data_IF_245267515817
#
_entry.id   IF_245267515817
#
_cell.length_a   1.000
_cell.length_b   1.000
_cell.length_c   1.000
_cell.angle_alpha   90.00
_cell.angle_beta   90.00
_cell.angle_gamma   90.00
#
_symmetry.space_group_name_H-M   'P 1'
#
loop_
_entity.id
_entity.type
_entity.pdbx_description
1 polymer ?
#
# COMPACT_ATOMS: atom_id res chain seq x y z
N UNK A 1 1.11 -16.75 -29.13
CA UNK A 1 1.37 -16.51 -27.30
C UNK A 1 0.87 -14.98 -27.26
N UNK A 2 -0.20 -14.92 -26.02
CA UNK A 2 -0.70 -13.72 -25.35
C UNK A 2 0.59 -12.91 -24.64
N UNK A 3 0.43 -12.18 -24.69
CA UNK A 3 1.34 -10.91 -24.38
C UNK A 3 1.40 -10.78 -22.92
N UNK A 4 2.68 -11.15 -22.29
CA UNK A 4 2.89 -10.81 -21.22
C UNK A 4 2.77 -9.45 -21.02
N UNK A 5 2.07 -8.64 -19.63
CA UNK A 5 2.22 -7.27 -19.53
C UNK A 5 3.99 -7.24 -18.83
N UNK A 6 4.63 -6.47 -19.14
CA UNK A 6 5.64 -6.01 -18.97
C UNK A 6 6.13 -5.54 -17.03
N UNK A 7 6.83 -5.82 -16.33
CA UNK A 7 6.71 -5.73 -15.19
C UNK A 7 7.74 -3.94 -14.71
N UNK A 8 6.50 -3.27 -14.82
CA UNK A 8 6.73 -1.30 -14.71
C UNK A 8 7.16 -1.66 -13.42
N UNK A 9 7.90 -1.16 -12.68
CA UNK A 9 7.90 -0.25 -11.47
C UNK A 9 7.43 0.91 -11.12
N UNK A 10 6.78 0.72 -9.97
CA UNK A 10 5.81 1.60 -9.21
C UNK A 10 5.43 3.57 -9.43
N UNK A 11 6.99 3.54 -9.88
CA UNK A 11 7.22 5.23 -10.32
C UNK A 11 7.71 5.36 -11.94
N UNK A 12 7.34 4.58 -12.63
CA UNK A 12 7.18 4.76 -14.28
C UNK A 12 6.13 4.90 -15.07
N UNK A 13 5.57 6.05 -14.94
CA UNK A 13 4.34 6.47 -15.65
C UNK A 13 5.03 6.17 -17.06
N UNK A 14 6.07 6.39 -17.42
CA UNK A 14 6.01 6.43 -18.85
C UNK A 14 6.09 5.36 -19.67
N UNK A 15 6.40 4.15 -18.65
CA UNK A 15 6.66 2.67 -19.82
C UNK A 15 4.94 2.07 -19.33
N UNK A 16 3.76 2.93 -18.60
CA UNK A 16 2.49 3.02 -18.90
C UNK A 16 2.06 3.19 -20.01
N UNK A 17 2.31 4.50 -20.34
CA UNK A 17 1.93 5.16 -21.79
C UNK A 17 2.37 4.29 -23.48
N UNK A 18 3.24 3.55 -23.37
CA UNK A 18 4.17 3.63 -24.20
C UNK A 18 3.05 2.37 -25.13
N UNK A 19 2.32 2.03 -24.87
CA UNK A 19 1.54 1.42 -26.07
C UNK A 19 0.32 1.53 -26.46
N UNK A 20 0.12 2.82 -26.52
CA UNK A 20 -0.39 3.46 -27.94
C UNK A 20 0.27 3.10 -29.33
N UNK A 21 -0.09 2.06 -30.09
CA UNK A 21 -0.70 1.04 -31.38
C UNK A 21 -0.81 0.03 -31.49
N UNK A 22 -2.35 -0.56 -30.14
CA UNK A 22 -3.32 -1.84 -30.77
C UNK A 22 -4.63 -0.92 -31.07
N UNK A 23 -4.75 -1.34 -32.34
CA UNK A 23 -5.59 -1.31 -33.31
C UNK A 23 -7.13 -1.27 -32.79
N UNK A 24 -7.89 -0.20 -32.76
CA UNK A 24 -9.23 0.13 -32.39
C UNK A 24 -10.69 -0.75 -32.75
N UNK A 25 -10.70 -2.11 -32.65
CA UNK A 25 -11.47 -3.03 -32.86
C UNK A 25 -11.34 -4.50 -32.07
N UNK A 26 -10.85 -4.24 -30.94
CA UNK A 26 -10.96 -5.45 -30.05
C UNK A 26 -11.08 -5.21 -28.57
N UNK A 27 -12.47 -4.97 -28.18
CA UNK A 27 -13.17 -4.37 -26.78
C UNK A 27 -12.71 -5.22 -25.56
N UNK A 28 -11.29 -5.57 -25.32
CA UNK A 28 -11.06 -6.21 -24.07
C UNK A 28 -9.29 -5.94 -24.28
N UNK A 29 -9.11 -5.29 -23.45
CA UNK A 29 -7.95 -5.14 -22.77
C UNK A 29 -7.52 -3.74 -22.89
N UNK A 30 -7.78 -3.21 -21.37
CA UNK A 30 -7.48 -1.62 -20.67
C UNK A 30 -6.39 -1.68 -20.20
N UNK A 31 -5.07 -2.24 -20.47
CA UNK A 31 -3.97 -1.76 -19.52
C UNK A 31 -4.07 -0.85 -18.61
N UNK A 32 -4.72 -0.37 -17.63
CA UNK A 32 -5.06 0.90 -17.20
C UNK A 32 -4.51 0.36 -15.54
N UNK A 33 -3.63 -0.93 -15.27
CA UNK A 33 -3.60 -0.93 -13.60
C UNK A 33 -2.03 -1.29 -13.30
N UNK A 34 -1.65 -0.23 -13.90
CA UNK A 34 -0.28 -0.40 -14.03
C UNK A 34 0.34 0.46 -12.74
N UNK A 35 -0.65 0.64 -11.76
CA UNK A 35 0.06 1.25 -10.67
C UNK A 35 -0.38 0.58 -9.56
N UNK A 36 -0.11 -0.69 -9.45
CA UNK A 36 -0.84 -1.54 -8.71
C UNK A 36 0.58 -2.37 -8.28
N UNK A 37 0.70 -2.57 -6.75
CA UNK A 37 1.85 -3.28 -6.26
C UNK A 37 0.81 -4.37 -5.57
N UNK A 38 0.19 -5.86 -5.88
CA UNK A 38 -0.16 -6.54 -5.05
C UNK A 38 1.22 -7.39 -4.54
N UNK A 39 2.70 -7.11 -4.76
CA UNK A 39 3.60 -8.16 -3.85
C UNK A 39 4.01 -9.68 -4.53
N UNK A 40 2.82 -9.81 -5.35
CA UNK A 40 2.90 -11.40 -5.81
C UNK A 40 4.16 -11.50 -6.63
N UNK A 41 4.98 -10.68 -7.12
CA UNK A 41 6.01 -10.82 -8.02
C UNK A 41 7.62 -9.51 -7.56
N UNK A 42 7.07 -9.60 -6.08
CA UNK A 42 8.28 -8.69 -5.63
C UNK A 42 7.37 -7.71 -4.91
N UNK A 43 9.14 -6.68 -4.62
CA UNK A 43 8.38 -5.32 -3.76
C UNK A 43 8.51 -4.08 -5.16
N UNK A 44 7.99 -4.16 -6.19
CA UNK A 44 7.54 -3.93 -7.66
C UNK A 44 8.05 -2.39 -7.90
N UNK A 45 9.51 -2.71 -7.70
CA UNK A 45 10.63 -1.36 -7.20
C UNK A 45 10.63 -0.43 -5.54
N UNK A 46 9.76 -0.73 -4.98
CA UNK A 46 10.00 -0.55 -3.63
C UNK A 46 11.36 -0.91 -2.88
N UNK A 47 11.82 -0.40 -2.11
CA UNK A 47 13.31 -0.39 -1.86
C UNK A 47 13.64 -0.32 -0.04
N UNK A 48 13.72 -1.70 0.69
CA UNK A 48 13.99 -1.39 1.82
C UNK A 48 15.35 -0.01 2.05
N UNK A 49 14.68 0.80 3.52
CA UNK A 49 15.75 1.96 3.48
C UNK A 49 16.58 1.30 4.99
N UNK A 50 18.30 1.44 4.12
CA UNK A 50 19.41 0.60 4.36
C UNK A 50 19.92 1.11 6.35
N UNK A 51 19.03 1.58 7.08
CA UNK A 51 19.29 2.22 8.20
C UNK A 51 18.15 1.51 9.36
N UNK A 52 17.57 0.47 9.14
CA UNK A 52 16.14 0.30 9.47
C UNK A 52 16.89 -1.71 10.16
N UNK A 53 16.97 -1.62 11.29
CA UNK A 53 17.08 -3.31 11.36
C UNK A 53 15.56 -4.36 10.78
N UNK A 54 14.46 -3.80 11.28
CA UNK A 54 13.69 -4.37 10.89
C UNK A 54 13.12 -4.59 8.87
N UNK A 55 12.62 -5.08 8.43
CA UNK A 55 12.51 -5.01 7.11
C UNK A 55 10.94 -5.80 7.09
N UNK A 56 10.03 -5.24 5.60
CA UNK A 56 9.35 -6.18 5.36
C UNK A 56 9.63 -7.25 5.10
N UNK A 57 8.35 -8.12 5.29
CA UNK A 57 8.49 -9.56 4.51
C UNK A 57 7.57 -9.80 3.45
N UNK A 58 7.73 -10.56 2.58
CA UNK A 58 6.46 -10.89 1.42
C UNK A 58 6.34 -12.14 2.30
N UNK A 59 4.86 -12.88 2.54
CA UNK A 59 4.35 -13.99 2.74
C UNK A 59 2.94 -14.14 2.32
N UNK A 60 2.64 -15.35 2.44
CA UNK A 60 1.23 -16.12 2.12
C UNK A 60 0.24 -16.48 3.13
N UNK A 61 -0.76 -16.28 3.07
CA UNK A 61 -1.22 -16.88 4.45
C UNK A 61 -1.28 -16.47 5.77
N UNK A 62 -1.25 -17.61 6.72
CA UNK A 62 -1.29 -16.97 7.87
C UNK A 62 0.61 -16.43 8.31
N UNK A 63 0.32 -15.58 9.36
CA UNK A 63 2.19 -14.87 9.83
C UNK A 63 1.77 -16.12 10.75
N UNK A 64 3.54 -16.22 11.33
CA UNK A 64 4.18 -17.24 12.20
C UNK A 64 3.42 -17.23 13.80
N UNK A 65 3.51 -15.81 13.93
CA UNK A 65 3.05 -15.68 15.12
C UNK A 65 1.53 -15.62 15.99
N UNK A 66 0.95 -16.32 16.68
CA UNK A 66 -0.52 -16.39 17.20
C UNK A 66 -1.37 -15.15 17.84
N UNK A 67 -2.48 -15.07 17.52
CA UNK A 67 -2.68 -13.64 17.87
C UNK A 67 -3.12 -12.57 17.04
N UNK A 68 -2.21 -12.07 15.88
CA UNK A 68 -1.95 -11.24 14.85
C UNK A 68 -1.99 -11.41 13.73
N UNK A 69 -1.77 -10.36 12.49
CA UNK A 69 -1.23 -10.61 11.50
C UNK A 69 -3.06 -11.42 10.49
N UNK A 70 -2.56 -11.17 9.54
CA UNK A 70 -3.78 -11.63 8.30
C UNK A 70 -3.74 -13.09 7.93
N UNK A 71 -5.02 -13.55 8.29
CA UNK A 71 -5.41 -15.45 7.81
C UNK A 71 -4.65 -15.49 6.77
N UNK A 72 -5.17 -14.21 5.74
CA UNK A 72 -4.50 -14.63 4.23
C UNK A 72 -4.60 -13.23 3.43
N UNK A 73 -4.09 -13.29 2.33
CA UNK A 73 -3.94 -12.04 1.69
C UNK A 73 -5.45 -11.64 1.00
N UNK A 74 -5.45 -10.25 0.58
CA UNK A 74 -6.18 -9.06 0.68
C UNK A 74 -6.81 -9.35 -0.74
N UNK A 75 -5.82 -9.41 -1.34
CA UNK A 75 -6.51 -9.36 -2.92
C UNK A 75 -7.59 -10.94 -3.28
N UNK A 76 -6.85 -11.69 -2.97
CA UNK A 76 -7.70 -13.09 -3.60
C UNK A 76 -8.54 -14.08 -2.04
N UNK A 77 -8.57 -13.06 -0.98
CA UNK A 77 -9.58 -13.38 0.73
C UNK A 77 -9.47 -14.81 1.13
N UNK A 78 -9.25 -15.72 0.52
CA UNK A 78 -9.09 -17.46 0.62
C UNK A 78 -8.53 -18.50 -0.36
N UNK A 79 -7.79 -17.88 -0.90
CA UNK A 79 -6.25 -19.00 -1.88
C UNK A 79 -5.16 -18.74 -0.88
N UNK A 80 -4.48 -19.73 -0.71
CA UNK A 80 -3.54 -19.67 -0.12
C UNK A 80 -2.27 -18.87 -0.74
N UNK A 81 -2.39 -18.27 -2.10
CA UNK A 81 -1.59 -18.05 -3.49
C UNK A 81 -1.51 -16.63 -3.22
N UNK A 82 -1.82 -16.12 -2.90
CA UNK A 82 -1.56 -14.72 -2.67
C UNK A 82 -0.61 -14.09 -1.66
N UNK A 83 0.06 -13.26 -2.09
CA UNK A 83 1.47 -12.24 -1.31
C UNK A 83 1.05 -10.88 -0.73
N UNK A 84 1.49 -10.77 0.36
CA UNK A 84 1.52 -9.47 0.97
C UNK A 84 2.89 -9.08 1.74
N UNK A 85 3.11 -8.18 1.69
CA UNK A 85 3.86 -7.39 2.96
C UNK A 85 3.61 -7.58 4.52
N UNK A 86 4.68 -7.91 5.51
CA UNK A 86 4.20 -7.83 6.68
C UNK A 86 5.63 -7.46 7.57
N UNK A 87 5.44 -6.85 8.90
CA UNK A 87 6.42 -6.66 9.88
C UNK A 87 6.43 -8.02 10.85
N UNK A 88 7.16 -8.96 10.94
CA UNK A 88 7.30 -9.84 12.25
C UNK A 88 7.41 -8.97 13.34
N UNK A 89 6.70 -8.83 14.47
CA UNK A 89 6.58 -8.16 15.54
C UNK A 89 7.49 -8.70 16.75
N UNK A 90 7.64 -9.97 16.74
CA UNK A 90 8.28 -11.22 17.25
C UNK A 90 10.26 -10.87 17.18
N UNK A 91 10.32 -10.38 15.93
CA UNK A 91 11.87 -9.71 15.58
C UNK A 91 12.32 -8.18 16.36
N UNK A 92 11.08 -7.63 16.77
CA UNK A 92 11.50 -6.16 17.05
C UNK A 92 11.51 -5.95 18.50
N UNK A 93 12.10 -5.05 19.25
CA UNK A 93 11.35 -4.08 20.18
C UNK A 93 10.98 -2.02 20.08
N UNK A 94 10.54 -2.67 21.16
CA UNK A 94 9.62 -1.22 21.01
C UNK A 94 10.39 -0.08 20.47
N UNK A 95 10.14 0.68 19.43
CA UNK A 95 10.48 1.54 18.73
C UNK A 95 11.31 1.12 17.74
N UNK A 96 11.40 -0.13 17.13
CA UNK A 96 12.09 -0.63 16.21
C UNK A 96 11.26 -0.46 14.73
N UNK A 97 11.98 -0.18 13.57
CA UNK A 97 11.19 0.49 12.70
C UNK A 97 11.20 0.02 11.08
N UNK A 98 10.35 -0.55 10.25
CA UNK A 98 10.73 -1.03 9.14
C UNK A 98 10.56 -0.18 7.99
N UNK A 99 11.18 0.57 6.57
CA UNK A 99 10.20 1.49 5.86
C UNK A 99 10.93 0.67 4.75
N UNK A 100 9.53 0.68 3.83
CA UNK A 100 9.67 0.40 1.93
C UNK A 100 10.02 1.68 1.65
N UNK A 101 10.93 1.92 0.26
CA UNK A 101 10.47 3.41 0.16
C UNK A 101 10.36 3.03 -1.41
N UNK A 102 9.42 4.24 -2.17
CA UNK A 102 9.61 4.27 -3.49
C UNK A 102 11.14 4.98 -3.82
N UNK A 103 10.83 4.95 -5.39
CA UNK A 103 11.98 5.46 -6.11
C UNK A 103 11.38 6.90 -5.95
N UNK A 104 12.20 8.22 -6.89
CA UNK A 104 11.80 9.26 -6.95
C UNK A 104 10.75 9.49 -7.35
N UNK A 105 9.94 10.63 -6.96
CA UNK A 105 8.43 10.90 -7.70
C UNK A 105 8.78 12.09 -8.28
N UNK A 106 8.29 13.01 -9.79
CA UNK A 106 8.45 14.39 -9.71
C UNK A 106 7.87 15.62 -8.89
N UNK A 107 8.15 16.14 -8.77
CA UNK A 107 7.60 17.04 -7.79
C UNK A 107 6.18 18.28 -8.30
N UNK A 108 5.43 18.07 -9.76
CA UNK A 108 4.60 18.89 -10.20
C UNK A 108 3.17 17.72 -10.00
N UNK A 109 3.15 16.86 -9.57
CA UNK A 109 1.78 16.14 -9.48
C UNK A 109 1.48 15.78 -8.39
N UNK A 110 -0.21 15.94 -7.69
CA UNK A 110 -0.26 15.59 -6.52
C UNK A 110 -1.03 14.42 -7.37
N UNK A 111 -0.69 13.67 -6.35
CA UNK A 111 -0.96 11.76 -6.68
C UNK A 111 -1.84 10.93 -5.30
N UNK A 112 -2.72 10.20 -5.02
CA UNK A 112 -3.49 9.38 -3.98
C UNK A 112 -2.90 8.11 -4.44
N UNK A 113 -2.24 8.25 -2.75
CA UNK A 113 -1.17 6.98 -2.46
C UNK A 113 -2.65 5.73 -1.55
N UNK A 114 -3.36 4.71 -2.21
CA UNK A 114 -4.25 3.99 -2.13
C UNK A 114 -3.52 2.48 -1.68
N UNK A 115 -4.24 2.07 -0.77
CA UNK A 115 -3.77 0.63 -0.02
C UNK A 115 -4.53 -0.13 0.66
N UNK A 116 -4.87 -1.57 0.71
CA UNK A 116 -4.84 -2.25 1.90
C UNK A 116 -3.63 -2.63 3.05
N UNK A 117 -4.42 -2.53 4.56
CA UNK A 117 -3.90 -2.74 5.80
C UNK A 117 -4.49 -4.07 6.97
N UNK A 118 -3.81 -4.53 7.17
CA UNK A 118 -4.02 -5.10 8.36
C UNK A 118 -3.38 -4.89 9.79
N UNK A 119 -3.94 -5.12 10.66
CA UNK A 119 -3.31 -4.32 12.37
C UNK A 119 -4.23 -4.77 13.47
N UNK A 120 -3.91 -6.45 13.39
CA UNK A 120 -5.06 -6.77 14.62
C UNK A 120 -4.21 -7.25 15.66
N UNK A 121 -4.14 -7.25 17.00
CA UNK A 121 -3.55 -7.79 18.11
C UNK A 121 -3.25 -6.99 19.04
N UNK A 122 -3.19 -7.47 20.11
CA UNK A 122 -2.75 -6.92 21.83
C UNK A 122 -1.87 -5.84 21.99
N UNK A 123 -0.74 -5.97 21.10
CA UNK A 123 0.57 -5.43 21.03
C UNK A 123 0.52 -4.56 19.71
N UNK A 124 -0.33 -4.19 19.38
CA UNK A 124 -0.10 -3.36 17.61
C UNK A 124 0.55 -1.65 17.72
N UNK A 125 1.62 -2.07 16.71
CA UNK A 125 2.32 -0.98 16.65
C UNK A 125 1.55 0.16 15.91
N UNK A 126 2.18 1.20 15.26
CA UNK A 126 2.13 2.17 14.31
C UNK A 126 2.11 1.89 12.55
N UNK A 127 0.94 2.19 12.00
CA UNK A 127 1.46 2.02 10.50
C UNK A 127 1.79 3.66 9.68
N UNK A 128 2.45 4.01 9.19
CA UNK A 128 2.45 5.42 8.83
C UNK A 128 3.13 5.16 7.28
N UNK A 129 2.38 6.38 6.52
CA UNK A 129 2.75 6.97 4.99
C UNK A 129 3.40 7.96 5.31
N UNK A 130 4.68 8.30 4.66
CA UNK A 130 5.38 9.08 4.88
C UNK A 130 5.62 9.79 3.80
N UNK A 131 5.92 10.97 3.21
CA UNK A 131 6.54 12.19 2.30
C UNK A 131 7.91 12.07 2.62
N UNK A 132 9.03 12.28 1.79
CA UNK A 132 10.35 12.49 2.30
C UNK A 132 11.10 13.34 0.95
N UNK A 133 12.00 14.17 1.13
CA UNK A 133 12.54 14.92 0.11
C UNK A 133 13.92 15.02 1.00
N UNK A 134 15.10 15.19 -0.02
CA UNK A 134 16.23 15.23 0.25
C UNK A 134 16.42 15.90 1.68
N UNK A 135 15.66 17.02 2.52
CA UNK A 135 15.42 18.44 3.22
C UNK A 135 14.76 18.27 4.40
N UNK A 136 13.41 17.03 3.73
CA UNK A 136 12.68 17.02 5.14
C UNK A 136 11.38 15.62 4.91
N UNK A 137 11.35 15.15 5.95
CA UNK A 137 10.02 14.31 5.70
C UNK A 137 8.98 14.52 7.10
N UNK A 138 7.74 14.27 6.11
CA UNK A 138 6.30 14.40 7.04
C UNK A 138 5.45 13.33 6.83
N UNK A 139 5.04 12.90 8.04
CA UNK A 139 3.99 11.91 8.11
C UNK A 139 2.39 12.62 7.19
N UNK A 140 1.83 11.61 6.31
CA UNK A 140 0.31 12.04 5.50
C UNK A 140 0.09 11.19 5.88
N UNK A 141 0.09 10.24 6.35
CA UNK A 141 -1.04 9.16 6.96
C UNK A 141 -0.66 8.14 8.10
N UNK A 142 -1.18 7.95 9.12
CA UNK A 142 -0.99 7.23 10.42
C UNK A 142 -2.21 6.39 10.76
N UNK A 143 -1.88 5.34 11.20
CA UNK A 143 -2.91 4.51 12.36
C UNK A 143 -2.03 3.94 13.08
N UNK A 144 -2.70 3.62 14.42
CA UNK A 144 -1.79 2.99 15.55
C UNK A 144 -2.80 2.36 16.53
N UNK A 145 -2.27 1.16 16.64
CA UNK A 145 -3.01 0.26 17.74
C UNK A 145 -4.00 -0.69 16.99
N UNK A 146 -5.10 -1.47 17.89
CA UNK A 146 -5.50 -2.36 17.19
C UNK A 146 -6.71 -2.21 15.97
N UNK A 147 -6.96 -2.32 15.01
CA UNK A 147 -7.81 -2.30 13.72
C UNK A 147 -9.11 -3.00 13.17
N UNK A 148 -8.85 -4.19 14.19
CA UNK A 148 -10.12 -5.24 14.05
C UNK A 148 -9.23 -6.28 12.97
N UNK A 149 -9.81 -7.66 13.25
CA UNK A 149 -8.76 -8.85 12.49
C UNK A 149 -9.70 -8.62 11.25
N UNK A 150 -9.84 -7.65 10.59
CA UNK A 150 -9.77 -7.29 8.91
C UNK A 150 -8.87 -6.61 8.46
N UNK A 151 -8.58 -6.71 6.97
CA UNK A 151 -7.92 -5.92 6.12
C UNK A 151 -9.20 -4.50 5.78
N UNK A 152 -8.20 -3.63 6.31
CA UNK A 152 -8.85 -1.98 6.45
C UNK A 152 -8.78 -0.78 4.90
N UNK A 153 -9.16 -0.32 4.33
CA UNK A 153 -8.63 0.18 3.64
C UNK A 153 -7.99 1.52 3.51
N UNK A 154 -7.02 2.16 3.01
CA UNK A 154 -5.92 3.23 3.51
C UNK A 154 -6.27 4.17 2.20
N UNK A 155 -6.21 5.22 2.32
CA UNK A 155 -5.60 6.49 1.20
C UNK A 155 -5.05 7.63 1.73
N UNK A 156 -4.69 8.33 1.06
CA UNK A 156 -3.64 9.63 1.77
C UNK A 156 -3.22 10.36 0.22
N UNK A 157 -3.54 11.60 0.09
CA UNK A 157 -2.87 11.93 -1.48
C UNK A 157 -1.58 12.61 -0.71
N UNK A 158 -0.65 12.59 -1.88
CA UNK A 158 0.95 12.83 -2.03
C UNK A 158 0.90 14.40 -2.74
N UNK A 159 1.18 15.23 -1.85
CA UNK A 159 1.23 16.99 -2.12
C UNK A 159 2.70 17.24 -2.22
N UNK A 160 3.10 17.16 -3.37
CA UNK A 160 4.48 17.82 -3.39
C UNK A 160 4.65 19.17 -3.46
N UNK A 161 5.81 19.84 -3.14
CA UNK A 161 5.94 21.56 -3.04
C UNK A 161 6.24 22.22 -4.13
N UNK A 162 6.30 21.38 -5.46
CA UNK A 162 6.63 22.02 -6.64
C UNK A 162 7.95 22.45 -7.19
N UNK A 163 8.81 21.89 -5.81
CA UNK A 163 9.91 22.29 -5.99
C UNK A 163 11.29 21.10 -5.98
N UNK A 164 10.50 20.34 -4.87
CA UNK A 164 11.63 18.98 -4.64
C UNK A 164 11.12 17.96 -5.20
N UNK A 165 11.76 16.83 -5.65
CA UNK A 165 11.26 15.68 -5.86
C UNK A 165 11.50 14.88 -4.44
N UNK A 166 10.36 13.72 -4.59
CA UNK A 166 10.02 13.20 -3.15
C UNK A 166 9.70 11.61 -3.09
N UNK A 167 9.68 10.98 -2.24
CA UNK A 167 9.40 9.58 -2.22
C UNK A 167 7.94 9.50 -1.09
N UNK A 168 7.10 8.58 -1.39
CA UNK A 168 6.74 7.81 -0.38
C UNK A 168 7.23 6.85 0.44
N UNK A 169 6.98 6.77 1.81
CA UNK A 169 7.70 5.87 2.40
C UNK A 169 6.46 4.67 3.17
N UNK A 170 6.50 3.89 3.06
CA UNK A 170 5.54 2.81 4.23
C UNK A 170 6.33 2.49 5.23
N UNK A 171 6.49 3.44 6.47
CA UNK A 171 7.10 2.94 7.91
C UNK A 171 5.98 2.31 8.69
N UNK A 172 6.44 1.10 9.30
CA UNK A 172 5.93 0.29 10.17
C UNK A 172 6.69 0.58 11.50
N UNK A 173 6.18 0.49 12.60
CA UNK A 173 6.35 0.93 14.37
C UNK A 173 6.41 -0.44 15.24
N UNK A 174 7.40 -1.45 15.57
CA UNK A 174 6.81 -2.40 17.18
C UNK A 174 6.40 -1.60 18.00
N UNK A 175 5.62 -1.73 18.78
CA UNK A 175 5.80 -2.18 20.45
C UNK A 175 6.56 -3.33 20.89
N UNK A 176 6.78 -3.38 22.06
CA UNK A 176 7.15 -4.69 22.56
C UNK A 176 6.06 -5.77 23.15
N UNK A 177 5.66 -6.75 21.97
CA UNK A 177 5.67 -7.93 22.16
C UNK A 177 5.53 -8.63 20.55
N UNK A 178 4.88 -9.84 20.37
CA UNK A 178 4.92 -10.17 19.43
C UNK A 178 3.52 -10.60 18.54
N UNK A 179 2.59 -9.79 19.35
CA UNK A 179 1.00 -10.01 18.88
C UNK A 179 0.93 -8.48 18.24
N UNK A 180 1.94 -8.12 17.06
CA UNK A 180 2.16 -7.25 16.88
C UNK A 180 2.36 -6.96 15.48
N UNK A 181 2.02 -7.79 14.84
CA UNK A 181 2.18 -8.20 13.06
C UNK A 181 1.47 -7.17 12.48
N UNK A 182 2.02 -6.26 11.52
CA UNK A 182 1.65 -4.85 10.64
C UNK A 182 1.39 -5.23 9.40
N UNK A 183 0.26 -6.00 8.46
CA UNK A 183 0.82 -6.38 7.03
C UNK A 183 -0.18 -4.95 6.24
N UNK A 184 0.73 -4.90 4.73
CA UNK A 184 0.02 -3.92 3.45
C UNK A 184 0.00 -4.74 2.32
N UNK A 185 -0.77 -4.37 1.55
CA UNK A 185 -1.19 -5.38 0.83
C UNK A 185 -1.39 -4.23 -0.34
N UNK A 186 -1.86 -4.70 -1.82
CA UNK A 186 -2.42 -3.75 -2.91
C UNK A 186 -2.57 -2.25 -2.67
N UNK A 187 -0.71 -1.47 -3.06
CA UNK A 187 -0.47 -0.29 -2.92
C UNK A 187 -0.34 -0.01 -4.35
N UNK A 188 -1.23 1.36 -4.30
CA UNK A 188 -1.94 1.77 -5.95
C UNK A 188 -1.31 3.49 -5.64
N UNK A 189 -1.10 3.66 -6.79
CA UNK A 189 -0.83 5.10 -7.03
C UNK A 189 -1.51 5.95 -8.21
N UNK A 190 -2.69 6.77 -7.78
CA UNK A 190 -3.58 7.17 -8.91
C UNK A 190 -3.19 8.76 -9.17
N UNK A 191 -3.12 9.46 -10.23
CA UNK A 191 -3.13 11.13 -10.53
C UNK A 191 -4.02 11.83 -9.92
N UNK A 192 -3.76 12.36 -9.01
CA UNK A 192 -5.21 13.62 -8.53
C UNK A 192 -4.71 13.30 -7.23
N UNK A 193 -5.59 14.15 -6.19
CA UNK A 193 -5.96 14.00 -5.18
C UNK A 193 -6.92 12.76 -4.45
N UNK A 194 -6.68 12.29 -3.37
CA UNK A 194 -8.06 11.40 -3.61
C UNK A 194 -9.15 11.61 -3.49
N UNK A 195 -9.78 11.04 -4.22
CA UNK A 195 -11.57 10.51 -4.07
C UNK A 195 -12.41 10.49 -2.49
N UNK A 196 -13.26 11.22 -1.88
CA UNK A 196 -13.34 10.98 -1.09
C UNK A 196 -14.68 9.87 -1.94
N UNK A 197 -14.79 8.73 -0.89
CA UNK A 197 -15.04 7.70 -0.80
C UNK A 197 -16.49 7.82 -0.44
N UNK A 198 -17.79 8.69 -1.20
CA UNK A 198 -18.91 8.62 -0.71
C UNK A 198 -19.52 7.88 -0.80
N UNK A 199 -19.84 6.67 0.95
CA UNK A 199 -20.76 5.38 0.41
C UNK A 199 -21.87 6.07 0.63
N UNK A 200 -22.94 5.83 -0.43
CA UNK A 200 -24.15 6.30 -1.22
C UNK A 200 -24.43 5.18 -0.17
N UNK A 201 -24.22 4.67 0.19
CA UNK A 201 -25.42 3.67 1.23
C UNK A 201 -25.93 4.41 2.29
N UNK A 202 -26.19 5.77 2.60
CA UNK A 202 -26.77 5.84 3.13
C UNK A 202 -27.40 7.22 2.65
N UNK A 203 -27.68 7.31 1.25
CA UNK A 203 -28.76 8.22 0.84
C UNK A 203 -30.40 7.80 0.29
N UNK A 204 -30.62 6.34 0.78
CA UNK A 204 -31.71 5.72 0.48
C UNK A 204 -32.47 5.48 1.91
N UNK A 205 -32.83 6.19 2.28
CA UNK A 205 -34.40 6.05 3.42
C UNK A 205 -34.68 7.62 4.09
N UNK A 206 -36.03 7.76 3.36
CA UNK A 206 -37.01 8.83 3.96
C UNK A 206 -36.79 10.13 3.33
N UNK A 207 -36.82 9.86 1.64
CA UNK A 207 -38.18 10.88 0.73
C UNK A 207 -39.02 10.25 0.00
N UNK A 208 -39.94 9.01 0.42
CA UNK A 208 -41.06 8.60 -0.61
C UNK A 208 -42.22 8.47 0.05
N UNK A 209 -43.36 9.74 -0.05
CA UNK A 209 -44.80 9.95 0.12
C UNK A 209 -45.23 10.13 1.41
N UNK A 210 -45.90 10.96 1.49
CA UNK A 210 -47.30 11.29 2.00
C UNK A 210 -47.68 11.86 3.22
#
# INVERSE_FOLDING_TARGET
MIGSCRNCPLNDLECSLNESKVDATDEKAYCRDFSLCSFESGFCGLSHSKNYQLKWIRNSGKTSSDGTGPQSDHTRCNKKDGDYIYIDASKGKKGDKARLESDWLSAGETLCLQFWYHMWGVRMGTLRILMKTNQFEITVWEEFGNQEDEWQFGQTPLKPDGQNQYKFVIEAETIDGDEGDIAVDDVRLNEGSCQKIIDNRKFNQRDVRK
#
